data_IF_938608807856
#
_entry.id   IF_938608807856
#
_cell.length_a   1.000
_cell.length_b   1.000
_cell.length_c   1.000
_cell.angle_alpha   90.00
_cell.angle_beta   90.00
_cell.angle_gamma   90.00
#
_symmetry.space_group_name_H-M   'P 1'
#
loop_
_entity.id
_entity.type
_entity.pdbx_description
1 polymer ?
#
# COMPACT_ATOMS: atom_id res chain seq x y z
N UNK A 1 -32.34 -34.82 -12.14
CA UNK A 1 -31.51 -33.91 -11.34
C UNK A 1 -31.67 -32.96 -10.12
N UNK A 2 -31.38 -33.32 -9.09
CA UNK A 2 -31.33 -32.53 -7.87
C UNK A 2 -31.03 -31.49 -7.91
N UNK A 3 -32.02 -30.55 -7.44
CA UNK A 3 -32.05 -28.95 -7.72
C UNK A 3 -31.37 -28.59 -6.26
N UNK A 4 -30.06 -27.18 -7.08
CA UNK A 4 -29.51 -26.94 -6.09
C UNK A 4 -30.22 -25.66 -5.11
N UNK A 5 -30.38 -25.92 -3.96
CA UNK A 5 -30.71 -24.85 -3.20
C UNK A 5 -29.90 -24.39 -2.09
N UNK A 6 -28.73 -24.87 -1.73
CA UNK A 6 -27.89 -24.58 -0.97
C UNK A 6 -25.97 -24.40 -1.37
N UNK A 7 -25.68 -23.10 -1.63
CA UNK A 7 -24.36 -23.29 -1.70
C UNK A 7 -23.54 -23.14 -0.63
N UNK A 8 -22.51 -23.47 -0.72
CA UNK A 8 -21.50 -23.18 0.58
C UNK A 8 -19.61 -22.53 -0.30
N UNK A 9 -19.40 -21.71 -0.27
CA UNK A 9 -18.56 -21.41 -0.95
C UNK A 9 -16.84 -20.99 0.75
N UNK A 10 -16.24 -22.43 0.05
CA UNK A 10 -15.01 -22.10 1.00
C UNK A 10 -13.80 -20.88 0.55
N UNK A 11 -13.65 -20.00 1.47
CA UNK A 11 -12.62 -18.66 1.05
C UNK A 11 -13.76 -17.26 0.63
N UNK A 12 -13.66 -16.50 1.63
CA UNK A 12 -14.55 -15.25 1.67
C UNK A 12 -13.41 -14.09 1.34
N UNK A 13 -12.55 -14.41 0.29
CA UNK A 13 -11.79 -14.00 -0.45
C UNK A 13 -12.32 -12.74 -1.48
N UNK A 14 -11.11 -12.37 -2.69
CA UNK A 14 -11.23 -11.32 -3.63
C UNK A 14 -12.44 -12.41 -4.59
N UNK A 15 -12.19 -13.75 -4.50
CA UNK A 15 -13.19 -14.27 -5.99
C UNK A 15 -14.03 -14.73 -4.85
N UNK A 16 -14.31 -15.41 -4.22
CA UNK A 16 -15.37 -16.04 -3.24
C UNK A 16 -16.50 -15.05 -3.28
N UNK A 17 -16.14 -13.70 -2.71
CA UNK A 17 -17.07 -12.78 -1.67
C UNK A 17 -17.85 -12.58 -2.85
N UNK A 18 -17.37 -11.68 -4.25
CA UNK A 18 -17.88 -10.82 -5.06
C UNK A 18 -18.72 -12.19 -6.33
N UNK A 19 -18.28 -13.53 -6.07
CA UNK A 19 -18.81 -14.31 -6.78
C UNK A 19 -20.03 -14.89 -6.20
N UNK A 20 -20.08 -14.98 -5.07
CA UNK A 20 -21.61 -15.51 -4.18
C UNK A 20 -22.21 -14.25 -3.92
N UNK A 21 -21.99 -13.10 -3.81
CA UNK A 21 -23.02 -11.62 -3.73
C UNK A 21 -23.96 -11.63 -5.36
N UNK A 22 -23.06 -11.54 -6.23
CA UNK A 22 -23.94 -12.02 -7.51
C UNK A 22 -24.73 -13.23 -7.98
N UNK A 23 -24.80 -14.27 -7.23
CA UNK A 23 -25.05 -15.38 -7.18
C UNK A 23 -26.57 -15.12 -6.05
N UNK A 24 -26.12 -14.32 -5.15
CA UNK A 24 -27.41 -14.17 -4.52
C UNK A 24 -28.27 -13.72 -4.99
N UNK A 25 -28.03 -12.51 -5.23
CA UNK A 25 -28.47 -11.53 -5.79
C UNK A 25 -29.26 -11.57 -7.73
N UNK A 26 -28.71 -12.89 -8.34
CA UNK A 26 -29.28 -13.34 -9.28
C UNK A 26 -30.53 -14.40 -9.14
N UNK A 27 -29.58 -15.23 -7.90
CA UNK A 27 -30.74 -16.20 -7.64
C UNK A 27 -31.36 -16.40 -6.11
N UNK A 28 -32.72 -15.50 -5.77
CA UNK A 28 -32.98 -15.32 -5.10
C UNK A 28 -33.77 -16.77 -4.25
N UNK A 29 -33.87 -17.64 -4.66
CA UNK A 29 -33.82 -19.00 -4.17
C UNK A 29 -33.12 -19.81 -3.85
N UNK A 30 -31.79 -19.61 -3.77
CA UNK A 30 -31.14 -20.29 -3.48
C UNK A 30 -30.25 -19.83 -2.21
N UNK A 31 -29.88 -20.05 -1.10
CA UNK A 31 -29.07 -19.70 -0.33
C UNK A 31 -27.74 -19.99 -0.29
N UNK A 32 -26.91 -18.59 0.10
CA UNK A 32 -25.70 -18.88 -0.21
C UNK A 32 -25.10 -18.47 0.89
N UNK A 33 -23.90 -19.41 1.39
CA UNK A 33 -22.75 -19.10 2.75
C UNK A 33 -21.73 -19.20 2.24
N UNK A 34 -20.96 -17.97 2.76
CA UNK A 34 -19.47 -17.79 2.17
C UNK A 34 -19.42 -17.97 3.40
N UNK A 35 -17.71 -18.67 3.41
CA UNK A 35 -17.20 -19.36 4.70
C UNK A 35 -15.63 -19.14 4.68
N UNK A 36 -15.02 -19.08 5.82
CA UNK A 36 -13.44 -18.59 6.32
C UNK A 36 -13.09 -18.64 7.16
N UNK A 37 -12.15 -19.16 7.19
CA UNK A 37 -11.33 -19.37 8.65
C UNK A 37 -10.72 -18.33 9.71
N UNK A 38 -10.51 -17.34 9.24
CA UNK A 38 -10.28 -16.04 9.49
C UNK A 38 -11.82 -14.93 9.63
N UNK A 39 -11.55 -14.96 11.07
CA UNK A 39 -13.25 -14.47 12.15
C UNK A 39 -12.93 -12.74 11.61
N UNK A 40 -11.96 -12.58 11.61
CA UNK A 40 -12.20 -10.71 11.88
C UNK A 40 -12.20 -10.59 9.87
N UNK A 41 -12.04 -11.22 8.84
CA UNK A 41 -12.51 -10.78 7.09
C UNK A 41 -14.04 -11.44 7.41
N UNK A 42 -14.42 -12.33 8.07
CA UNK A 42 -16.39 -12.87 8.40
C UNK A 42 -16.97 -11.63 9.14
N UNK A 43 -16.19 -11.10 10.01
CA UNK A 43 -16.63 -10.15 10.56
C UNK A 43 -16.90 -8.75 9.66
N UNK A 44 -15.86 -8.32 8.89
CA UNK A 44 -15.92 -7.01 7.90
C UNK A 44 -17.13 -7.68 6.26
N UNK A 45 -17.07 -8.39 6.55
CA UNK A 45 -18.41 -8.96 5.49
C UNK A 45 -19.48 -8.57 5.69
N UNK A 46 -19.46 -9.02 7.44
CA UNK A 46 -20.86 -8.63 7.61
C UNK A 46 -21.31 -7.68 8.86
N UNK A 47 -20.02 -6.37 8.32
CA UNK A 47 -19.86 -5.28 8.88
C UNK A 47 -20.49 -3.58 7.55
N UNK A 48 -20.13 -2.87 7.78
CA UNK A 48 -20.61 -1.38 7.01
C UNK A 48 -19.51 -1.34 6.10
N UNK A 49 -18.16 -2.33 6.29
CA UNK A 49 -16.93 -2.01 6.04
C UNK A 49 -16.00 -3.49 5.29
N UNK A 50 -16.63 -3.51 3.97
CA UNK A 50 -16.26 -4.59 3.17
C UNK A 50 -14.85 -5.17 3.22
N UNK A 51 -14.28 -5.84 3.64
CA UNK A 51 -12.77 -6.17 3.49
C UNK A 51 -12.45 -6.08 2.16
N UNK A 52 -12.85 -5.95 1.04
CA UNK A 52 -12.59 -5.27 -0.51
C UNK A 52 -13.12 -4.40 -0.66
N UNK A 53 -12.32 -3.31 -1.52
CA UNK A 53 -13.22 -2.32 -2.63
C UNK A 53 -13.39 -3.05 -3.67
N UNK A 54 -14.69 -3.49 -4.48
CA UNK A 54 -15.03 -3.07 -5.71
C UNK A 54 -16.07 -2.15 -6.27
N UNK A 55 -16.12 -1.57 -6.92
CA UNK A 55 -17.34 -0.85 -7.80
C UNK A 55 -18.53 -1.77 -7.80
N UNK A 56 -19.30 -0.32 -6.56
CA UNK A 56 -20.95 -1.55 -6.71
C UNK A 56 -20.80 -2.61 -5.62
N UNK A 57 -20.07 -3.03 -5.43
CA UNK A 57 -20.20 -4.17 -4.84
C UNK A 57 -20.76 -4.13 -3.25
N UNK A 58 -20.33 -3.45 -2.40
CA UNK A 58 -20.88 -3.00 -0.99
C UNK A 58 -22.83 -3.09 -1.31
N UNK A 59 -23.35 -1.83 -2.44
CA UNK A 59 -24.98 -1.93 -2.17
C UNK A 59 -25.11 -3.34 -2.70
N UNK A 60 -24.76 -4.14 -3.52
CA UNK A 60 -25.28 -5.53 -4.01
C UNK A 60 -25.01 -6.51 -2.64
N UNK A 61 -23.99 -6.32 -2.05
CA UNK A 61 -23.85 -6.99 -0.90
C UNK A 61 -25.27 -6.71 0.58
N UNK A 62 -24.77 -5.51 0.80
CA UNK A 62 -25.91 -4.97 1.51
C UNK A 62 -27.35 -5.28 1.18
N UNK A 63 -27.92 -5.04 -0.26
CA UNK A 63 -29.34 -5.97 -0.55
C UNK A 63 -29.46 -7.32 -0.38
N UNK A 64 -28.18 -8.21 -0.76
CA UNK A 64 -28.84 -9.43 0.18
C UNK A 64 -28.02 -10.38 1.10
N UNK A 65 -27.36 -9.32 1.76
CA UNK A 65 -26.79 -10.37 2.89
C UNK A 65 -28.02 -10.01 4.32
N UNK A 66 -27.74 -11.29 4.98
CA UNK A 66 -28.88 -11.80 5.54
C UNK A 66 -30.31 -12.20 5.20
N UNK A 67 -30.97 -11.73 3.59
CA UNK A 67 -31.29 -12.25 3.01
C UNK A 67 -31.50 -13.80 2.77
N UNK A 68 -30.69 -14.05 1.83
CA UNK A 68 -29.94 -15.09 1.06
C UNK A 68 -28.61 -15.08 1.28
N UNK A 69 -27.77 -14.15 1.19
CA UNK A 69 -26.38 -14.26 1.42
C UNK A 69 -25.72 -14.04 2.62
N UNK A 70 -24.99 -15.50 3.21
CA UNK A 70 -24.34 -15.22 4.89
C UNK A 70 -23.11 -15.69 4.81
N UNK A 71 -22.39 -14.95 5.77
CA UNK A 71 -20.80 -14.80 6.23
C UNK A 71 -20.67 -15.66 7.35
N UNK A 72 -19.86 -16.76 7.48
CA UNK A 72 -19.81 -17.78 8.82
C UNK A 72 -18.38 -17.96 8.99
N UNK A 73 -18.45 -18.19 10.03
CA UNK A 73 -17.18 -19.40 10.38
C UNK A 73 -17.06 -21.03 10.31
N UNK A 74 -18.44 -20.98 10.43
CA UNK A 74 -18.70 -22.40 10.38
C UNK A 74 -19.01 -23.21 9.74
N UNK A 75 -17.13 -23.63 8.74
CA UNK A 75 -16.90 -23.58 7.63
C UNK A 75 -18.05 -25.67 7.70
N UNK A 76 -17.51 -26.82 8.50
CA UNK A 76 -17.92 -28.13 8.49
C UNK A 76 -19.70 -27.96 7.84
N UNK A 77 -20.62 -26.83 9.32
CA UNK A 77 -21.74 -27.11 9.11
C UNK A 77 -22.17 -26.50 7.45
N UNK A 78 -21.69 -25.92 7.24
CA UNK A 78 -22.09 -24.76 5.88
C UNK A 78 -21.68 -25.82 4.84
N UNK A 79 -20.33 -26.70 4.81
CA UNK A 79 -20.26 -27.68 3.94
C UNK A 79 -21.08 -28.73 3.65
N UNK A 80 -21.50 -29.11 4.93
CA UNK A 80 -22.67 -30.52 5.55
C UNK A 80 -23.80 -30.34 4.91
N UNK A 81 -24.34 -28.92 4.76
CA UNK A 81 -25.95 -28.36 4.30
C UNK A 81 -25.99 -28.00 3.22
N UNK A 82 -24.53 -27.98 2.13
CA UNK A 82 -24.46 -27.56 0.95
C UNK A 82 -25.13 -28.73 -0.29
N UNK A 83 -25.79 -28.50 -1.08
CA UNK A 83 -25.97 -28.97 -2.46
C UNK A 83 -24.28 -28.70 -3.59
N UNK A 84 -24.25 -27.68 -3.36
CA UNK A 84 -22.45 -27.41 -4.18
C UNK A 84 -21.87 -26.38 -3.25
N UNK A 85 -20.37 -27.05 -3.16
CA UNK A 85 -19.53 -26.76 -2.60
C UNK A 85 -18.31 -25.89 -3.82
N UNK A 86 -18.29 -24.42 -3.39
CA UNK A 86 -17.18 -23.72 -4.28
C UNK A 86 -15.75 -24.01 -3.41
N UNK A 87 -14.51 -24.31 -3.58
CA UNK A 87 -13.93 -23.83 -3.35
C UNK A 87 -12.50 -22.71 -4.09
N UNK A 88 -12.48 -21.73 -3.43
CA UNK A 88 -11.99 -20.04 -3.50
C UNK A 88 -10.94 -19.71 -2.69
N UNK A 89 -10.00 -21.08 -2.43
CA UNK A 89 -9.12 -20.92 -1.48
C UNK A 89 -7.47 -20.36 -2.18
N UNK A 90 -6.71 -19.57 -1.22
CA UNK A 90 -5.63 -19.21 -2.08
C UNK A 90 -4.34 -20.71 -2.10
N UNK A 91 -3.62 -20.72 -3.34
CA UNK A 91 -3.17 -21.53 -4.01
C UNK A 91 -1.33 -20.79 -4.02
N UNK A 92 -0.78 -20.30 -3.03
CA UNK A 92 0.15 -19.67 -3.01
C UNK A 92 1.58 -20.32 -3.81
N UNK A 93 2.02 -19.38 -4.45
CA UNK A 93 3.51 -19.68 -5.24
C UNK A 93 4.40 -20.80 -4.03
N UNK A 94 4.71 -21.81 -4.19
CA UNK A 94 5.89 -22.65 -3.16
C UNK A 94 7.23 -21.98 -2.87
N UNK A 95 7.48 -21.76 -1.60
CA UNK A 95 8.57 -20.89 -1.34
C UNK A 95 9.80 -22.19 -1.43
N UNK A 96 9.94 -23.23 -1.25
CA UNK A 96 10.88 -23.94 -1.34
C UNK A 96 10.30 -25.63 -1.81
N UNK A 97 11.18 -26.46 -2.14
CA UNK A 97 11.39 -27.69 -2.58
C UNK A 97 11.20 -27.77 -4.12
N UNK A 98 10.78 -28.76 -4.50
CA UNK A 98 10.71 -29.07 -6.47
C UNK A 98 8.95 -28.32 -6.45
N UNK A 99 9.64 -27.12 -7.32
CA UNK A 99 8.99 -26.08 -8.41
C UNK A 99 9.22 -24.42 -7.22
N UNK A 100 10.12 -24.60 -6.41
CA UNK A 100 9.73 -23.53 -5.89
C UNK A 100 9.70 -21.99 -6.39
N UNK A 101 9.19 -20.89 -6.49
CA UNK A 101 8.94 -19.70 -7.09
C UNK A 101 8.23 -19.95 -8.61
N UNK A 102 7.58 -20.88 -8.48
CA UNK A 102 6.82 -21.72 -9.94
C UNK A 102 5.62 -22.29 -9.60
N UNK A 103 5.91 -23.08 -8.89
CA UNK A 103 4.39 -24.43 -8.81
C UNK A 103 3.56 -23.88 -7.91
N UNK A 104 2.02 -23.89 -7.67
CA UNK A 104 1.62 -23.47 -7.04
C UNK A 104 1.40 -24.46 -5.34
N UNK A 105 1.24 -23.69 -4.56
CA UNK A 105 0.76 -25.27 -2.95
C UNK A 105 -0.18 -25.14 -2.98
N UNK A 106 -1.18 -26.38 -3.06
CA UNK A 106 -2.09 -26.69 -2.91
C UNK A 106 -2.99 -27.16 -1.86
N UNK A 107 -1.53 -27.24 -0.75
CA UNK A 107 -2.12 -27.12 0.41
C UNK A 107 -3.45 -27.17 1.02
N UNK A 108 -4.10 -25.41 1.44
CA UNK A 108 -5.59 -24.99 1.31
C UNK A 108 -6.68 -25.76 0.52
N UNK A 109 -6.16 -25.93 -0.80
CA UNK A 109 -7.01 -26.69 -1.72
C UNK A 109 -7.31 -28.46 -0.79
N UNK A 110 -6.06 -28.98 -1.01
CA UNK A 110 -6.11 -30.45 -0.23
C UNK A 110 -7.18 -30.39 1.41
N UNK A 111 -6.32 -29.42 1.98
CA UNK A 111 -7.18 -29.58 3.24
C UNK A 111 -8.80 -29.41 3.23
N UNK A 112 -9.10 -28.17 2.43
CA UNK A 112 -10.65 -27.93 2.21
C UNK A 112 -11.34 -28.92 1.38
N UNK A 113 -10.44 -29.65 0.70
CA UNK A 113 -11.41 -31.27 -0.03
C UNK A 113 -11.18 -32.37 1.24
N UNK A 114 -10.37 -32.11 2.27
CA UNK A 114 -10.41 -32.98 3.36
C UNK A 114 -11.60 -32.84 4.55
N UNK A 115 -11.60 -31.74 4.22
CA UNK A 115 -12.72 -30.99 5.12
C UNK A 115 -14.14 -31.90 4.78
N UNK A 116 -14.69 -31.40 3.19
CA UNK A 116 -15.94 -31.96 2.89
C UNK A 116 -16.05 -33.07 2.74
N UNK A 117 -15.22 -34.28 2.29
CA UNK A 117 -15.07 -35.66 2.58
C UNK A 117 -15.35 -36.29 3.66
N UNK A 118 -15.02 -35.20 5.35
CA UNK A 118 -15.42 -35.45 5.95
C UNK A 118 -16.66 -35.46 6.74
N UNK A 119 -17.32 -34.08 6.61
CA UNK A 119 -18.59 -34.18 6.51
C UNK A 119 -19.34 -34.18 5.85
N UNK A 120 -19.57 -34.53 4.45
CA UNK A 120 -20.43 -34.51 3.74
C UNK A 120 -20.95 -36.04 3.98
N UNK A 121 -22.12 -36.06 4.16
CA UNK A 121 -23.20 -37.42 4.14
C UNK A 121 -24.49 -37.42 3.25
N UNK A 122 -24.25 -36.42 2.09
CA UNK A 122 -25.05 -36.79 0.84
C UNK A 122 -23.80 -36.25 -0.44
N UNK A 123 -24.75 -36.52 -1.74
CA UNK A 123 -23.91 -35.92 -2.86
C UNK A 123 -23.99 -34.25 -3.02
N UNK A 124 -22.92 -33.97 -3.49
CA UNK A 124 -22.59 -32.66 -3.24
C UNK A 124 -22.15 -32.31 -4.79
N UNK A 125 -22.09 -31.17 -5.37
CA UNK A 125 -21.33 -31.14 -6.70
C UNK A 125 -19.98 -30.20 -5.91
N UNK A 126 -18.74 -30.08 -6.38
CA UNK A 126 -17.97 -29.59 -6.14
C UNK A 126 -17.34 -28.74 -7.25
N UNK A 127 -17.17 -27.08 -7.03
CA UNK A 127 -16.35 -26.86 -7.81
C UNK A 127 -15.22 -25.74 -7.98
N UNK A 128 -14.44 -26.02 -8.31
CA UNK A 128 -12.94 -25.60 -7.98
C UNK A 128 -12.79 -24.19 -8.86
N UNK A 129 -12.72 -23.12 -8.01
CA UNK A 129 -12.59 -21.73 -8.50
C UNK A 129 -11.59 -20.85 -7.77
N UNK A 130 -10.37 -21.64 -8.27
CA UNK A 130 -8.81 -20.83 -7.29
C UNK A 130 -8.09 -20.17 -9.05
N UNK A 131 -8.09 -18.67 -9.11
CA UNK A 131 -7.14 -17.69 -9.88
C UNK A 131 -5.89 -17.54 -9.23
N UNK A 132 -5.01 -17.83 -9.82
CA UNK A 132 -3.59 -17.54 -10.05
C UNK A 132 -2.88 -16.69 -10.50
N UNK A 133 -3.24 -15.88 -11.61
CA UNK A 133 -2.34 -15.16 -12.53
C UNK A 133 -2.10 -13.53 -11.83
N UNK A 134 -0.67 -13.33 -11.54
CA UNK A 134 -0.82 -12.29 -10.98
C UNK A 134 0.81 -11.98 -11.90
N UNK A 135 1.43 -10.82 -12.49
CA UNK A 135 2.37 -10.35 -13.36
C UNK A 135 3.43 -8.85 -12.60
N UNK A 136 4.25 -9.04 -11.86
CA UNK A 136 5.17 -8.00 -11.10
C UNK A 136 5.94 -7.50 -12.35
N UNK A 137 5.76 -6.30 -12.41
CA UNK A 137 6.25 -5.25 -13.45
C UNK A 137 7.40 -4.34 -12.64
N UNK A 138 8.45 -4.27 -12.85
CA UNK A 138 9.73 -3.59 -12.53
C UNK A 138 10.12 -2.96 -13.21
N UNK A 139 10.42 -0.96 -12.84
CA UNK A 139 10.71 -0.33 -13.54
C UNK A 139 11.91 0.18 -12.83
N UNK A 140 13.17 1.15 -13.93
CA UNK A 140 14.31 1.79 -13.44
C UNK A 140 14.29 2.86 -14.20
N UNK A 141 15.29 3.54 -13.54
CA UNK A 141 15.64 5.32 -13.73
C UNK A 141 15.56 5.65 -15.35
N UNK A 142 15.80 4.70 -16.47
CA UNK A 142 15.33 5.21 -17.43
C UNK A 142 13.76 5.64 -18.40
N UNK A 143 13.05 4.62 -17.23
CA UNK A 143 11.51 5.10 -16.85
C UNK A 143 10.96 5.63 -16.78
N UNK A 144 11.86 6.49 -15.87
CA UNK A 144 11.08 8.06 -15.39
C UNK A 144 10.30 8.68 -16.40
N UNK A 145 9.48 9.32 -15.85
CA UNK A 145 8.49 10.23 -16.73
C UNK A 145 7.92 10.00 -17.75
N UNK A 146 8.32 8.55 -18.27
CA UNK A 146 7.15 7.54 -19.26
C UNK A 146 5.70 7.49 -18.88
N UNK A 147 5.54 7.40 -19.60
CA UNK A 147 3.95 6.41 -19.46
C UNK A 147 3.84 5.08 -20.44
N UNK A 148 3.27 4.36 -19.45
CA UNK A 148 3.06 2.97 -19.98
C UNK A 148 1.89 2.56 -20.11
N UNK A 149 1.41 1.83 -21.04
CA UNK A 149 0.16 0.97 -21.00
C UNK A 149 0.24 -0.18 -21.03
N UNK A 150 -0.97 -0.97 -20.56
CA UNK A 150 -0.64 -2.20 -20.62
C UNK A 150 -1.17 -2.59 -21.76
N UNK A 151 -0.51 -3.72 -22.15
CA UNK A 151 -0.89 -4.38 -23.33
C UNK A 151 -0.69 -6.36 -22.96
N UNK A 152 -1.71 -7.05 -23.71
CA UNK A 152 -1.93 -8.43 -23.13
C UNK A 152 -2.51 -8.99 -24.52
N UNK A 153 -2.19 -10.37 -24.15
CA UNK A 153 -2.78 -11.35 -25.44
C UNK A 153 -2.95 -12.45 -25.39
N UNK A 154 -4.01 -13.36 -25.96
CA UNK A 154 -4.27 -14.25 -25.62
C UNK A 154 -3.35 -15.21 -26.57
N UNK A 155 -2.45 -15.95 -26.03
CA UNK A 155 -1.49 -16.99 -26.51
C UNK A 155 -1.02 -16.66 -28.12
N UNK A 156 -1.82 -16.57 -29.52
CA UNK A 156 -1.49 -16.57 -30.37
C UNK A 156 -2.41 -15.54 -31.06
N UNK A 157 -3.06 -14.89 -30.21
CA UNK A 157 -3.95 -13.50 -31.01
C UNK A 157 -2.97 -12.17 -30.96
N UNK A 158 -3.88 -11.38 -31.73
CA UNK A 158 -2.91 -9.96 -31.38
C UNK A 158 -3.05 -9.26 -30.34
N UNK A 159 -2.15 -8.40 -30.18
CA UNK A 159 -1.67 -7.51 -28.67
C UNK A 159 -3.17 -7.07 -28.60
N UNK A 160 -3.88 -6.89 -27.90
CA UNK A 160 -4.63 -6.02 -27.16
C UNK A 160 -4.24 -4.66 -26.04
N UNK A 161 -4.48 -3.66 -26.32
CA UNK A 161 -4.15 -2.29 -25.14
C UNK A 161 -4.82 -2.00 -24.56
N UNK A 162 -4.45 -1.66 -23.49
CA UNK A 162 -5.38 -1.75 -22.63
C UNK A 162 -5.26 -0.06 -21.58
N UNK A 163 -5.92 1.29 -22.27
CA UNK A 163 -5.18 2.21 -22.25
C UNK A 163 -6.09 2.83 -20.91
N UNK A 164 -6.75 2.56 -20.16
CA UNK A 164 -7.17 2.37 -19.19
C UNK A 164 -6.55 1.95 -17.98
N UNK A 165 -5.06 1.21 -18.36
CA UNK A 165 -3.96 0.92 -17.54
C UNK A 165 -2.98 1.72 -17.69
N UNK A 166 -3.11 2.75 -17.50
CA UNK A 166 -1.87 3.58 -18.15
C UNK A 166 -1.30 3.59 -16.78
N UNK A 167 0.19 3.24 -16.33
CA UNK A 167 1.12 3.70 -15.38
C UNK A 167 2.54 4.77 -16.31
N UNK A 168 2.09 5.86 -14.93
CA UNK A 168 3.28 6.49 -15.23
C UNK A 168 4.39 6.67 -14.04
N UNK A 169 5.35 6.48 -14.42
CA UNK A 169 6.96 5.97 -13.51
C UNK A 169 7.19 7.96 -13.20
N UNK A 170 6.93 7.78 -12.00
CA UNK A 170 7.84 9.12 -10.68
C UNK A 170 9.01 8.55 -10.81
N UNK A 171 9.69 9.49 -10.77
CA UNK A 171 11.00 9.56 -10.33
C UNK A 171 11.21 10.84 -9.30
N UNK A 172 12.76 10.43 -8.29
CA UNK A 172 13.36 11.52 -7.62
C UNK A 172 14.25 11.83 -7.99
N UNK A 173 14.69 12.84 -8.69
CA UNK A 173 15.95 13.12 -9.45
C UNK A 173 17.17 13.17 -8.51
N UNK A 174 16.46 14.17 -7.92
CA UNK A 174 17.35 14.42 -6.37
C UNK A 174 17.25 16.03 -6.35
N UNK A 175 17.69 16.79 -4.85
CA UNK A 175 17.21 18.02 -4.35
C UNK A 175 18.76 18.72 -4.25
N UNK A 176 18.21 20.09 -4.93
CA UNK A 176 19.30 20.76 -4.90
C UNK A 176 19.20 21.89 -3.67
N UNK A 177 20.19 22.74 -3.03
CA UNK A 177 19.76 23.14 -1.89
C UNK A 177 20.21 24.74 -1.54
N UNK A 178 19.57 25.68 -1.34
CA UNK A 178 19.86 26.97 -1.79
C UNK A 178 20.00 27.66 -0.44
N UNK A 179 20.86 27.84 0.53
CA UNK A 179 21.54 28.72 1.20
C UNK A 179 23.15 28.95 1.40
N UNK A 180 23.29 30.49 1.89
CA UNK A 180 24.71 30.76 2.14
C UNK A 180 25.10 29.50 2.67
N UNK A 181 25.62 28.79 2.45
CA UNK A 181 26.66 27.58 3.62
C UNK A 181 26.77 25.86 2.30
N UNK A 182 26.56 24.98 3.45
CA UNK A 182 26.98 23.82 2.54
C UNK A 182 25.12 23.04 2.10
N UNK A 183 25.25 22.41 1.38
CA UNK A 183 23.96 21.73 0.92
C UNK A 183 23.52 20.74 1.71
N UNK A 184 24.13 20.04 2.36
CA UNK A 184 23.97 19.27 2.76
C UNK A 184 23.97 18.82 4.57
N UNK A 185 23.73 20.64 5.16
CA UNK A 185 23.84 20.95 6.48
C UNK A 185 23.05 21.77 6.80
N UNK A 186 22.24 21.74 7.63
CA UNK A 186 21.27 22.92 8.38
C UNK A 186 21.94 23.76 9.52
N UNK A 187 21.50 24.82 9.64
CA UNK A 187 21.31 25.77 10.81
C UNK A 187 20.28 25.52 11.31
N UNK A 188 20.64 25.05 12.78
CA UNK A 188 18.95 25.12 13.76
C UNK A 188 18.36 26.54 13.45
N UNK A 189 17.16 26.59 13.67
CA UNK A 189 16.23 27.50 13.39
C UNK A 189 16.42 28.53 12.10
N UNK A 190 17.04 28.33 10.98
CA UNK A 190 17.44 29.07 9.47
C UNK A 190 16.67 27.88 8.75
N UNK A 191 15.44 28.71 8.39
CA UNK A 191 14.99 27.83 7.03
C UNK A 191 15.89 27.57 5.94
N UNK A 192 15.79 26.26 5.29
CA UNK A 192 16.36 26.65 4.38
C UNK A 192 15.98 25.83 3.28
N UNK A 193 15.78 26.54 1.54
CA UNK A 193 14.62 25.92 0.53
C UNK A 193 15.30 24.89 -0.45
N UNK A 194 14.41 24.34 -0.57
CA UNK A 194 15.13 23.06 -1.41
C UNK A 194 14.40 23.01 -3.00
N UNK A 195 15.16 22.83 -3.94
CA UNK A 195 14.59 22.65 -5.23
C UNK A 195 14.57 21.39 -5.61
N UNK A 196 13.31 20.81 -6.41
CA UNK A 196 13.08 19.92 -6.99
C UNK A 196 13.22 20.08 -8.03
N UNK A 197 14.22 19.99 -8.99
CA UNK A 197 14.33 20.63 -10.26
C UNK A 197 15.26 19.55 -11.29
N UNK A 198 14.75 19.34 -12.04
CA UNK A 198 14.95 18.17 -13.25
C UNK A 198 15.24 19.44 -14.60
N UNK A 199 16.95 19.08 -15.38
CA UNK A 199 16.87 19.87 -15.94
C UNK A 199 16.33 19.53 -17.58
N UNK A 200 16.15 17.76 -17.03
CA UNK A 200 15.64 16.88 -18.23
C UNK A 200 14.05 16.90 -18.10
N UNK A 201 13.68 17.85 -17.23
CA UNK A 201 11.99 17.86 -17.19
C UNK A 201 11.11 16.13 -16.97
N UNK A 202 11.81 16.04 -16.12
CA UNK A 202 10.99 14.33 -15.67
C UNK A 202 10.36 14.45 -14.42
N UNK A 203 9.38 14.55 -15.30
CA UNK A 203 7.78 14.87 -14.83
C UNK A 203 7.32 14.34 -13.66
N UNK A 204 6.81 14.70 -12.50
CA UNK A 204 6.33 13.45 -11.45
C UNK A 204 5.78 14.42 -10.38
N UNK A 205 6.38 15.34 -9.67
CA UNK A 205 6.25 16.33 -8.73
C UNK A 205 4.82 17.45 -8.61
N UNK A 206 4.54 17.10 -7.68
CA UNK A 206 3.03 18.00 -7.52
C UNK A 206 3.24 18.79 -5.97
N UNK A 207 2.39 19.79 -6.41
CA UNK A 207 1.80 20.68 -4.68
C UNK A 207 1.24 19.63 -3.57
N UNK A 208 0.62 18.22 -4.16
CA UNK A 208 0.09 17.10 -3.35
C UNK A 208 1.12 16.20 -2.51
N UNK A 209 2.54 16.50 -3.25
CA UNK A 209 3.50 15.73 -2.30
C UNK A 209 3.87 15.87 -0.75
N UNK A 210 4.81 15.07 -0.44
CA UNK A 210 5.49 15.63 1.01
C UNK A 210 6.76 15.29 1.14
N UNK A 211 7.85 16.48 1.96
CA UNK A 211 8.94 15.18 2.08
C UNK A 211 8.91 15.13 3.90
N UNK A 212 9.30 14.27 3.90
CA UNK A 212 9.43 13.81 5.29
C UNK A 212 11.25 13.73 5.62
N UNK A 213 11.41 14.10 7.13
CA UNK A 213 13.09 13.79 7.54
C UNK A 213 12.48 12.25 8.70
N UNK A 214 13.60 11.36 8.77
CA UNK A 214 13.78 10.69 9.74
C UNK A 214 15.26 10.41 9.50
N UNK A 215 15.97 9.83 11.66
CA UNK A 215 16.68 9.38 11.50
C UNK A 215 17.67 8.31 10.56
N UNK A 216 18.77 8.40 10.70
CA UNK A 216 19.58 7.86 9.52
C UNK A 216 19.13 6.35 10.23
N UNK A 217 18.99 5.36 9.70
CA UNK A 217 18.85 3.46 9.68
C UNK A 217 17.43 3.67 10.04
N UNK A 218 16.14 4.72 10.28
CA UNK A 218 14.64 4.59 10.43
C UNK A 218 13.88 4.04 8.66
N UNK A 219 13.00 3.60 8.79
CA UNK A 219 12.60 3.16 7.89
C UNK A 219 11.37 4.44 7.67
N UNK A 220 11.24 5.16 6.24
CA UNK A 220 10.35 6.04 5.39
C UNK A 220 8.93 5.37 5.34
N UNK A 221 9.04 4.15 5.66
CA UNK A 221 7.30 3.67 5.94
C UNK A 221 6.59 4.11 7.38
N UNK A 222 7.07 3.69 8.60
CA UNK A 222 6.69 3.90 9.30
C UNK A 222 6.26 5.71 9.63
N UNK A 223 5.28 6.01 9.93
CA UNK A 223 4.74 7.44 10.30
C UNK A 223 5.73 8.09 11.38
N UNK A 224 5.51 7.03 12.74
CA UNK A 224 6.29 7.84 13.80
C UNK A 224 7.41 8.05 14.10
N UNK A 225 7.78 7.88 12.85
CA UNK A 225 9.46 7.89 12.98
C UNK A 225 9.65 9.30 12.27
N UNK A 226 8.68 10.21 11.68
CA UNK A 226 9.10 11.34 10.67
C UNK A 226 9.13 12.81 12.43
N UNK A 227 10.49 12.85 11.98
CA UNK A 227 10.56 14.07 13.06
C UNK A 227 10.55 15.81 12.14
N UNK A 228 10.31 15.65 11.08
CA UNK A 228 9.63 17.11 10.50
C UNK A 228 8.79 16.75 8.89
N UNK A 229 7.61 17.44 8.67
CA UNK A 229 7.57 17.06 7.25
C UNK A 229 7.13 18.41 6.74
N UNK A 230 7.41 18.26 5.72
CA UNK A 230 7.29 19.78 4.62
C UNK A 230 6.36 19.49 3.68
N UNK A 231 5.86 20.75 2.90
CA UNK A 231 4.75 20.48 1.83
C UNK A 231 5.61 21.07 0.40
N UNK A 232 5.59 20.07 -0.67
CA UNK A 232 5.83 20.74 -2.13
C UNK A 232 5.21 21.83 -2.11
N UNK A 233 5.75 22.95 -2.97
CA UNK A 233 5.28 24.32 -2.97
C UNK A 233 5.73 24.53 -4.76
N UNK A 234 4.76 25.17 -5.82
CA UNK A 234 5.38 25.43 -6.83
C UNK A 234 6.09 26.64 -6.62
N UNK A 235 7.54 26.78 -7.49
CA UNK A 235 8.52 27.83 -7.57
C UNK A 235 8.51 28.40 -8.94
N UNK A 236 7.91 30.00 -8.31
CA UNK A 236 7.71 30.43 -9.67
C UNK A 236 6.35 30.21 -10.60
N UNK A 237 6.42 31.40 -11.68
CA UNK A 237 5.28 31.63 -12.46
C UNK A 237 5.31 30.30 -13.81
N UNK A 238 6.13 29.40 -13.62
CA UNK A 238 6.65 28.34 -14.87
C UNK A 238 5.81 26.68 -14.19
N UNK A 239 5.75 26.12 -14.74
CA UNK A 239 4.72 24.70 -14.71
C UNK A 239 6.29 24.24 -14.87
N UNK A 240 6.43 22.80 -13.98
CA UNK A 240 7.49 22.07 -13.53
C UNK A 240 8.50 22.44 -12.34
N UNK A 241 8.68 23.62 -11.98
CA UNK A 241 9.71 23.58 -10.65
C UNK A 241 9.17 23.93 -9.30
N UNK A 242 9.70 22.75 -8.70
CA UNK A 242 9.04 22.67 -6.95
C UNK A 242 9.99 23.09 -6.42
N UNK A 243 9.52 23.17 -5.12
CA UNK A 243 10.16 23.50 -4.12
C UNK A 243 9.78 22.92 -2.72
N UNK A 244 10.88 22.87 -1.60
CA UNK A 244 10.21 22.55 -0.29
C UNK A 244 10.86 23.47 0.77
N UNK A 245 10.07 23.77 1.57
CA UNK A 245 11.20 24.40 2.74
C UNK A 245 11.28 23.54 4.13
N UNK A 246 12.21 23.45 4.61
CA UNK A 246 12.68 22.83 5.95
C UNK A 246 13.10 23.49 7.00
N UNK A 247 12.11 23.64 8.30
CA UNK A 247 12.63 24.22 9.52
C UNK A 247 12.62 23.48 10.45
N UNK A 248 13.80 23.56 10.65
CA UNK A 248 14.79 22.15 12.05
C UNK A 248 14.27 22.88 13.35
N UNK A 249 14.35 22.47 14.23
CA UNK A 249 14.38 22.76 15.60
C UNK A 249 15.44 22.31 16.34
N UNK A 250 15.99 23.04 17.39
CA UNK A 250 17.18 22.55 17.89
C UNK A 250 17.22 21.18 18.72
N UNK A 251 16.30 20.57 18.97
CA UNK A 251 16.39 19.13 19.19
C UNK A 251 16.84 18.55 18.71
N UNK A 252 17.04 18.24 16.91
CA UNK A 252 17.83 17.85 15.91
C UNK A 252 18.66 18.05 15.70
N UNK A 253 19.61 19.01 16.77
CA UNK A 253 20.79 19.13 16.16
C UNK A 253 22.37 17.97 16.82
N UNK A 254 23.13 17.94 15.77
CA UNK A 254 23.80 16.75 15.78
C UNK A 254 24.06 15.74 15.35
N UNK A 255 22.67 15.00 14.80
CA UNK A 255 22.25 13.92 13.92
C UNK A 255 22.13 13.93 12.49
N UNK A 256 22.29 12.93 11.85
CA UNK A 256 21.97 12.63 10.78
C UNK A 256 20.96 12.26 10.27
N UNK A 257 20.01 13.03 9.28
CA UNK A 257 18.48 12.73 8.76
C UNK A 257 18.37 11.90 7.19
N UNK A 258 17.88 11.11 6.86
CA UNK A 258 17.70 10.74 5.66
C UNK A 258 16.18 11.56 5.22
N UNK A 259 16.54 11.89 3.93
CA UNK A 259 15.01 12.92 3.37
C UNK A 259 14.02 11.66 2.83
N UNK A 260 12.89 11.44 2.94
CA UNK A 260 11.97 10.39 2.34
C UNK A 260 10.98 11.21 1.62
N UNK A 261 10.42 10.84 0.48
CA UNK A 261 9.46 11.36 -0.21
C UNK A 261 8.25 11.34 -0.60
N UNK A 262 7.40 11.29 -0.78
CA UNK A 262 6.20 11.27 -1.10
C UNK A 262 5.02 11.56 -1.79
N UNK A 263 4.76 11.11 -3.14
CA UNK A 263 3.80 11.63 -3.65
C UNK A 263 2.50 11.03 -3.94
N UNK A 264 2.13 12.40 -3.52
CA UNK A 264 0.66 12.37 -2.93
C UNK A 264 0.72 11.63 -1.75
N UNK A 265 -1.01 10.61 -1.97
CA UNK A 265 -1.11 9.80 -1.17
C UNK A 265 -0.39 8.24 -0.76
N UNK A 266 0.44 8.59 -1.56
CA UNK A 266 1.41 7.00 -1.88
C UNK A 266 2.57 7.12 -0.52
N UNK A 267 2.86 5.71 -0.20
CA UNK A 267 3.55 5.80 0.97
C UNK A 267 5.28 6.56 0.58
N UNK A 268 5.69 7.33 1.30
CA UNK A 268 7.16 7.90 0.93
C UNK A 268 8.14 6.91 1.09
N UNK A 269 8.84 7.08 -0.12
CA UNK A 269 10.16 5.89 -0.53
C UNK A 269 11.37 6.79 -0.10
N UNK A 270 12.59 6.25 0.48
CA UNK A 270 13.36 6.00 0.73
C UNK A 270 14.45 7.09 -0.68
N UNK A 271 14.78 8.21 -0.16
CA UNK A 271 15.72 8.63 -1.12
C UNK A 271 17.61 8.53 -0.61
N UNK A 272 18.08 8.82 -1.43
CA UNK A 272 19.72 8.96 -1.76
C UNK A 272 20.51 10.08 -0.66
N UNK A 273 19.51 10.55 -0.65
CA UNK A 273 19.69 12.51 0.04
C UNK A 273 19.87 12.23 1.76
N UNK A 274 21.01 12.93 2.45
CA UNK A 274 21.07 12.80 3.49
C UNK A 274 21.09 14.55 3.90
N UNK A 275 20.81 14.71 5.45
CA UNK A 275 20.50 15.84 5.68
C UNK A 275 21.86 16.06 7.44
N UNK A 276 23.03 16.52 7.38
CA UNK A 276 23.59 17.14 8.72
C UNK A 276 22.69 18.05 9.70
N UNK A 277 21.99 18.02 10.56
CA UNK A 277 21.70 19.21 11.98
C UNK A 277 22.76 19.50 12.51
N UNK A 278 23.21 20.59 12.00
CA UNK A 278 24.40 21.37 13.11
C UNK A 278 23.75 22.77 13.86
N UNK A 279 24.14 22.52 14.94
CA UNK A 279 23.60 23.73 16.19
C UNK A 279 25.13 24.40 16.13
N UNK A 280 25.17 26.11 16.70
CA UNK A 280 26.13 26.70 17.18
C UNK A 280 25.84 26.92 18.50
N UNK A 281 26.39 25.73 19.59
CA UNK A 281 26.47 26.02 21.08
C UNK A 281 26.96 27.76 21.30
N UNK A 282 26.21 28.55 22.19
CA UNK A 282 26.92 29.52 22.03
C UNK A 282 28.49 30.14 22.23
N UNK A 283 28.74 31.48 21.54
CA UNK A 283 29.65 32.10 21.09
C UNK A 283 30.09 32.50 22.49
N UNK A 284 30.60 31.99 23.59
CA UNK A 284 30.96 32.53 25.19
C UNK A 284 32.30 33.47 24.51
N UNK A 285 32.13 34.71 24.53
CA UNK A 285 33.30 35.43 24.38
C UNK A 285 33.66 35.90 25.54
N UNK A 286 34.59 35.30 25.82
CA UNK A 286 35.45 35.62 26.82
C UNK A 286 36.79 36.97 26.45
N UNK A 287 36.09 37.76 27.13
CA UNK A 287 37.50 39.20 27.00
C UNK A 287 38.19 38.79 28.42
N UNK A 288 39.67 38.31 27.60
CA UNK A 288 40.64 38.68 28.75
C UNK A 288 41.05 40.04 28.85
N UNK A 289 40.81 40.26 29.91
CA UNK A 289 41.45 41.79 30.43
C UNK A 289 40.88 42.40 31.22
N UNK A 290 38.96 42.11 31.74
CA UNK A 290 38.55 43.33 32.08
C UNK A 290 37.95 42.58 33.49
N UNK A 291 39.17 43.62 34.32
CA UNK A 291 38.67 43.16 36.18
C UNK A 291 37.71 44.18 36.17
N UNK A 292 36.57 43.72 36.71
CA UNK A 292 34.88 44.43 37.31
C UNK A 292 35.31 44.55 38.64
N UNK A 293 35.27 45.65 38.64
CA UNK A 293 35.44 46.56 40.21
C UNK A 293 33.97 46.10 40.88
N UNK A 294 34.68 46.18 42.33
CA UNK A 294 33.73 44.98 42.86
C UNK A 294 33.13 46.09 43.91
N UNK A 295 33.06 47.30 43.34
CA UNK A 295 32.40 48.60 44.23
C UNK A 295 31.26 49.41 43.90
N UNK A 296 30.06 48.92 43.57
CA UNK A 296 29.16 49.99 43.70
C UNK A 296 27.61 49.31 44.44
N UNK A 297 27.53 49.80 45.40
CA UNK A 297 25.81 49.57 46.43
C UNK A 297 25.42 50.74 46.09
N UNK A 298 23.65 50.72 45.54
CA UNK A 298 22.75 51.13 46.31
C UNK A 298 21.43 49.90 46.24
#
# INVERSE_FOLDING_TARGET
MKQIKNICCVGAGYVGGPTMAIIALKCPDITVNVVDLNAQRVKEWNSESLPIFEPGLYEIVKQVRGSNLFFSTEVEKCVAEADMVFLSVNTPTKTFGMGAGCAANLRYLELAARTIAKVSTSDKIILVDVEAFYAVVSMNTLSAGKEFHLCYKFTNEAWNEYPALALRVKHFAGVNGVSQGNANAFVVSQPKAFYLDDENAVSGYSTQDKVHLVLSGQDCAEASAYVCTADVEARGEEAGHFQFTLNLPEALAGSVYRVCYAFGAEMPVQTSSTVAVKSMPGIVGVLEGTAVDAEQTL
#
